data_IF_538380599238
#
_entry.id   IF_538380599238
#
_cell.length_a   1.000
_cell.length_b   1.000
_cell.length_c   1.000
_cell.angle_alpha   90.00
_cell.angle_beta   90.00
_cell.angle_gamma   90.00
#
_symmetry.space_group_name_H-M   'P 1'
#
loop_
_entity.id
_entity.type
_entity.pdbx_description
1 polymer ?
#
# COMPACT_ATOMS: atom_id res chain seq x y z
N UNK A 1 -3.43 6.49 0.96
CA UNK A 1 -1.98 6.40 0.82
C UNK A 1 -1.00 7.11 1.56
N UNK A 2 0.00 6.66 2.46
CA UNK A 2 1.22 7.08 3.61
C UNK A 2 0.58 8.55 3.67
N UNK A 3 -0.95 9.66 3.46
CA UNK A 3 -0.94 10.98 3.87
C UNK A 3 -1.42 10.74 5.38
N UNK A 4 -1.82 9.86 5.79
CA UNK A 4 -2.58 9.72 6.88
C UNK A 4 -0.74 9.33 8.00
N UNK A 5 -0.58 8.60 7.64
CA UNK A 5 0.61 7.90 8.17
C UNK A 5 1.87 8.39 8.66
N UNK A 6 2.40 9.46 7.28
CA UNK A 6 3.58 10.09 7.31
C UNK A 6 2.91 11.66 8.53
N UNK A 7 1.80 11.91 8.35
CA UNK A 7 1.20 13.30 8.96
C UNK A 7 1.20 12.63 10.19
N UNK A 8 0.91 11.71 10.83
CA UNK A 8 0.94 11.47 11.91
C UNK A 8 2.07 11.37 12.70
N UNK A 9 2.98 10.69 11.99
CA UNK A 9 4.24 10.21 12.31
C UNK A 9 5.30 11.80 12.40
N UNK A 10 5.27 12.77 11.61
CA UNK A 10 5.87 13.72 11.43
C UNK A 10 4.78 14.72 13.19
N UNK A 11 4.00 14.48 12.76
CA UNK A 11 3.50 15.75 13.76
C UNK A 11 3.66 15.14 15.21
N UNK A 12 3.77 13.75 15.62
CA UNK A 12 3.87 12.77 17.05
C UNK A 12 5.00 12.14 17.17
N UNK A 13 6.25 12.56 16.24
CA UNK A 13 7.21 11.01 16.30
C UNK A 13 8.25 12.17 16.28
N UNK A 14 9.58 11.74 16.72
CA UNK A 14 10.89 12.42 16.05
C UNK A 14 11.64 11.49 15.56
N UNK A 15 11.02 9.98 15.09
CA UNK A 15 11.50 8.64 14.65
C UNK A 15 12.72 9.27 13.29
N UNK A 16 12.18 10.13 12.35
CA UNK A 16 12.50 10.55 11.01
C UNK A 16 12.22 11.81 10.62
N UNK A 17 12.53 12.62 9.98
CA UNK A 17 12.52 13.89 9.85
C UNK A 17 12.04 14.17 8.73
N UNK A 18 11.53 15.23 8.26
CA UNK A 18 10.44 15.40 6.88
C UNK A 18 11.32 15.14 5.55
N UNK A 19 12.78 15.65 5.72
CA UNK A 19 14.22 16.11 5.16
C UNK A 19 14.61 14.58 4.33
N UNK A 20 14.46 13.80 5.68
CA UNK A 20 15.24 12.41 5.89
C UNK A 20 14.62 11.54 4.83
N UNK A 21 13.14 11.25 5.08
CA UNK A 21 11.78 11.14 4.43
C UNK A 21 12.01 11.16 3.12
N UNK A 22 12.25 12.25 2.94
CA UNK A 22 11.92 12.82 1.24
C UNK A 22 13.22 12.23 0.27
N UNK A 23 14.72 12.42 0.85
CA UNK A 23 15.66 11.82 0.84
C UNK A 23 15.78 10.17 0.23
N UNK A 24 15.21 9.73 1.14
CA UNK A 24 14.87 7.68 1.40
C UNK A 24 13.62 7.49 -0.13
N UNK A 25 12.57 8.36 0.00
CA UNK A 25 11.64 8.47 -0.81
C UNK A 25 12.38 8.77 -2.47
N UNK A 26 12.96 9.66 -2.38
CA UNK A 26 13.79 9.75 -3.85
C UNK A 26 14.54 8.93 -4.44
N UNK A 27 15.54 8.32 -3.13
CA UNK A 27 16.55 7.36 -3.56
C UNK A 27 16.02 6.51 -3.86
N UNK A 28 14.72 5.69 -3.50
CA UNK A 28 13.91 4.41 -3.70
C UNK A 28 13.10 5.04 -5.13
N UNK A 29 12.40 6.10 -5.26
CA UNK A 29 12.05 6.04 -6.60
C UNK A 29 13.26 6.18 -7.80
N UNK A 30 13.84 6.63 -7.32
CA UNK A 30 15.43 6.81 -8.48
C UNK A 30 16.13 5.28 -8.91
N UNK A 31 16.06 4.80 -7.65
CA UNK A 31 16.38 2.99 -8.08
C UNK A 31 15.15 1.90 -8.65
N UNK A 32 13.76 2.56 -8.52
CA UNK A 32 12.97 1.93 -8.98
C UNK A 32 12.45 2.36 -10.80
N UNK A 33 12.92 3.22 -10.71
CA UNK A 33 12.98 3.90 -11.92
C UNK A 33 13.76 3.38 -12.67
N UNK A 34 15.50 2.90 -12.28
CA UNK A 34 16.27 2.51 -13.22
C UNK A 34 16.29 0.94 -13.30
N UNK A 35 15.23 0.31 -12.25
CA UNK A 35 14.92 -1.20 -12.13
C UNK A 35 13.74 -1.54 -13.08
N UNK A 36 12.81 -0.21 -13.47
CA UNK A 36 12.02 -0.69 -14.24
C UNK A 36 11.78 -0.71 -15.80
N UNK A 37 11.40 -1.97 -16.57
CA UNK A 37 11.86 -2.39 -17.96
C UNK A 37 11.35 -0.89 -19.02
N UNK A 38 11.62 -0.97 -20.31
CA UNK A 38 11.18 -0.30 -21.08
C UNK A 38 9.93 -1.14 -21.22
N UNK A 39 9.39 0.07 -21.96
CA UNK A 39 7.58 -0.76 -22.62
C UNK A 39 7.90 -1.66 -23.81
N UNK A 40 7.50 -2.76 -23.97
CA UNK A 40 7.33 -3.82 -25.09
C UNK A 40 6.80 -3.21 -26.30
N UNK A 41 7.60 -3.12 -27.23
CA UNK A 41 6.73 -2.85 -28.33
C UNK A 41 5.81 -3.33 -29.10
N UNK A 42 5.83 -4.81 -28.68
CA UNK A 42 4.94 -5.66 -29.55
C UNK A 42 4.09 -6.59 -28.07
N UNK A 43 2.85 -6.52 -27.94
CA UNK A 43 2.40 -7.31 -27.23
C UNK A 43 1.11 -7.63 -27.66
N UNK A 44 0.55 -8.39 -27.04
CA UNK A 44 -1.08 -8.93 -27.29
C UNK A 44 -1.91 -8.71 -26.01
N UNK A 45 -3.22 -7.80 -26.22
CA UNK A 45 -3.84 -7.72 -25.46
C UNK A 45 -4.86 -8.86 -25.55
N UNK A 46 -4.60 -9.35 -23.66
CA UNK A 46 -5.77 -10.15 -23.72
C UNK A 46 -6.86 -9.65 -22.88
N UNK A 47 -8.03 -9.82 -23.14
CA UNK A 47 -9.44 -9.71 -22.08
C UNK A 47 -10.18 -11.03 -21.55
N UNK A 48 -9.84 -10.77 -20.26
CA UNK A 48 -10.24 -11.58 -19.42
C UNK A 48 -12.08 -12.19 -19.45
N UNK A 49 -12.09 -13.29 -20.16
CA UNK A 49 -14.00 -14.06 -19.78
C UNK A 49 -14.32 -13.70 -18.19
N UNK A 50 -13.85 -13.92 -17.41
CA UNK A 50 -14.45 -14.23 -16.19
C UNK A 50 -13.09 -13.20 -14.91
N UNK A 51 -13.97 -13.31 -13.97
CA UNK A 51 -13.14 -12.52 -12.52
C UNK A 51 -12.10 -13.67 -11.94
N UNK A 52 -12.12 -14.70 -12.45
CA UNK A 52 -11.61 -16.30 -11.87
C UNK A 52 -9.61 -15.33 -13.25
N UNK A 53 -10.31 -15.39 -14.39
CA UNK A 53 -9.07 -15.21 -15.36
C UNK A 53 -8.76 -14.27 -15.07
N UNK A 54 -9.50 -13.46 -14.86
CA UNK A 54 -8.89 -11.57 -14.73
C UNK A 54 -7.50 -11.88 -13.49
N UNK A 55 -8.21 -12.49 -12.34
CA UNK A 55 -7.04 -12.35 -11.71
C UNK A 55 -5.49 -13.70 -12.16
N UNK A 56 -5.83 -14.21 -12.06
CA UNK A 56 -5.08 -15.47 -12.83
C UNK A 56 -4.13 -14.34 -13.72
N UNK A 57 -4.53 -13.72 -14.88
CA UNK A 57 -3.69 -13.35 -15.64
C UNK A 57 -3.09 -11.64 -15.58
N UNK A 58 -3.64 -11.10 -14.17
CA UNK A 58 -2.86 -10.02 -13.71
C UNK A 58 -2.11 -10.41 -12.92
N UNK A 59 -1.91 -11.68 -12.52
CA UNK A 59 -0.39 -12.46 -11.64
C UNK A 59 0.20 -12.91 -12.60
N UNK A 60 0.24 -13.69 -13.92
CA UNK A 60 0.66 -13.85 -14.88
C UNK A 60 1.11 -12.85 -15.89
N UNK A 61 0.77 -11.61 -15.71
CA UNK A 61 1.65 -10.74 -16.44
C UNK A 61 1.19 -10.45 -17.69
N UNK A 62 -0.31 -10.92 -17.91
CA UNK A 62 -1.31 -11.09 -19.30
C UNK A 62 -1.49 -9.41 -19.43
N UNK A 63 -1.74 -8.82 -18.38
CA UNK A 63 -2.93 -7.13 -18.85
C UNK A 63 -2.25 -6.13 -18.94
N UNK A 64 -2.86 -5.29 -19.32
CA UNK A 64 -2.50 -3.99 -19.32
C UNK A 64 -2.05 -3.69 -17.47
N UNK A 65 -0.92 -2.49 -17.65
CA UNK A 65 -0.42 -2.41 -16.62
C UNK A 65 -1.86 -1.66 -15.69
N UNK A 66 -2.28 -0.81 -16.23
CA UNK A 66 -3.78 0.01 -15.63
C UNK A 66 -4.58 -0.91 -15.14
N UNK A 67 -4.57 -1.87 -15.92
CA UNK A 67 -5.71 -2.98 -15.16
C UNK A 67 -5.27 -4.03 -14.40
N UNK A 68 -4.16 -3.95 -13.94
CA UNK A 68 -3.21 -4.68 -13.12
C UNK A 68 -3.17 -3.66 -11.80
N UNK A 69 -3.04 -2.53 -11.98
CA UNK A 69 -2.43 -1.59 -11.03
C UNK A 69 -4.25 -1.18 -10.43
N UNK A 70 -4.89 -0.50 -10.72
CA UNK A 70 -6.34 0.62 -10.71
C UNK A 70 -6.90 -0.36 -9.45
N UNK A 71 -7.17 -1.41 -9.72
CA UNK A 71 -8.38 -1.97 -9.01
C UNK A 71 -7.81 -2.49 -7.38
N UNK A 72 -6.60 -2.56 -7.67
CA UNK A 72 -6.15 -3.35 -6.03
C UNK A 72 -5.52 -1.72 -5.19
N UNK A 73 -5.29 -0.34 -6.09
CA UNK A 73 -4.97 0.70 -5.49
C UNK A 73 -6.09 1.06 -4.78
N UNK A 74 -7.23 1.16 -5.70
CA UNK A 74 -8.86 1.49 -5.30
C UNK A 74 -8.95 1.04 -4.09
N UNK A 75 -8.88 -0.28 -4.07
CA UNK A 75 -9.36 -2.15 -2.95
C UNK A 75 -8.68 -1.19 -1.76
N UNK A 76 -7.19 -1.59 -1.94
CA UNK A 76 -6.30 -0.77 -0.67
C UNK A 76 -6.56 0.49 -0.04
N UNK A 77 -7.05 1.20 -0.97
CA UNK A 77 -6.73 2.60 0.11
C UNK A 77 -8.08 2.44 0.24
N UNK A 78 -9.61 2.18 -0.30
CA UNK A 78 -10.93 2.27 0.12
C UNK A 78 -10.66 1.71 2.02
N UNK A 79 -9.98 0.22 1.66
CA UNK A 79 -9.73 -0.50 2.90
C UNK A 79 -9.20 0.17 4.04
N UNK A 80 -7.90 0.68 3.56
CA UNK A 80 -7.24 1.41 4.92
C UNK A 80 -8.11 2.77 5.00
N UNK A 81 -8.89 3.85 4.52
CA UNK A 81 -9.65 4.96 4.86
C UNK A 81 -10.81 4.23 5.62
N UNK A 82 -11.32 3.72 4.96
CA UNK A 82 -12.62 2.67 6.22
C UNK A 82 -12.26 1.93 7.38
N UNK A 83 -10.89 1.95 7.61
CA UNK A 83 -10.45 1.29 9.02
C UNK A 83 -10.09 2.35 9.88
N UNK A 84 -9.90 3.65 9.08
CA UNK A 84 -8.90 4.82 9.89
C UNK A 84 -10.46 5.53 10.65
N UNK A 85 -11.56 5.41 9.69
CA UNK A 85 -12.64 6.14 9.54
C UNK A 85 -13.19 5.71 11.11
N UNK A 86 -13.15 4.42 11.09
CA UNK A 86 -14.06 3.10 11.97
C UNK A 86 -13.31 3.59 13.24
N UNK A 87 -11.55 3.69 13.26
CA UNK A 87 -11.13 3.40 14.88
C UNK A 87 -11.08 5.37 15.22
N UNK A 88 -11.55 6.17 14.44
CA UNK A 88 -12.09 7.43 15.26
C UNK A 88 -13.68 7.34 15.27
N UNK A 89 -14.70 6.72 15.21
CA UNK A 89 -15.55 6.93 15.58
C UNK A 89 -15.74 5.54 16.85
N UNK A 90 -14.57 5.28 17.46
CA UNK A 90 -14.47 4.28 18.46
C UNK A 90 -14.73 2.88 18.14
N UNK A 91 -15.63 2.48 16.80
CA UNK A 91 -16.38 1.48 16.61
C UNK A 91 -14.91 0.79 16.34
N UNK A 92 -14.02 0.17 16.35
CA UNK A 92 -12.83 -0.62 16.11
C UNK A 92 -12.06 -1.19 17.13
N UNK A 93 -12.22 -2.37 17.46
CA UNK A 93 -11.08 -2.86 18.52
C UNK A 93 -9.85 -2.39 17.72
N UNK A 94 -8.61 -2.88 18.77
CA UNK A 94 -7.22 -3.23 17.85
C UNK A 94 -7.16 -4.01 17.40
N UNK A 95 -7.49 -5.10 18.09
CA UNK A 95 -7.28 -6.47 17.64
C UNK A 95 -8.03 -6.41 16.05
N UNK A 96 -9.08 -6.25 15.68
CA UNK A 96 -9.72 -6.06 14.30
C UNK A 96 -8.50 -5.07 13.68
N UNK A 97 -7.98 -4.04 13.61
CA UNK A 97 -7.20 -3.28 13.44
C UNK A 97 -5.89 -4.06 12.71
N UNK A 98 -5.11 -5.08 13.88
CA UNK A 98 -4.44 -5.78 13.41
C UNK A 98 -4.40 -6.60 12.39
N UNK A 99 -6.33 -7.59 12.70
CA UNK A 99 -6.53 -8.16 11.71
C UNK A 99 -6.32 -7.92 10.51
N UNK A 100 -7.14 -6.96 10.09
CA UNK A 100 -7.30 -6.20 8.50
C UNK A 100 -6.36 -5.75 8.15
N UNK A 101 -4.87 -5.64 9.20
CA UNK A 101 -3.77 -5.28 8.07
C UNK A 101 -2.96 -6.28 7.54
N UNK A 102 -2.99 -7.42 8.86
CA UNK A 102 -2.41 -8.97 8.30
C UNK A 102 -3.33 -9.32 7.28
N UNK A 103 -4.42 -9.58 6.91
CA UNK A 103 -5.35 -10.03 5.91
C UNK A 103 -4.95 -9.10 4.63
N UNK A 104 -4.73 -7.56 4.58
CA UNK A 104 -4.61 -6.82 3.74
C UNK A 104 -3.07 -6.74 2.93
N UNK A 105 -2.31 -7.57 3.73
CA UNK A 105 -0.62 -8.22 3.37
C UNK A 105 -0.54 -8.99 2.28
N UNK A 106 -1.75 -9.97 1.98
CA UNK A 106 -1.48 -10.89 1.12
C UNK A 106 -2.10 -10.14 -0.52
N UNK A 107 -2.86 -9.60 -0.43
CA UNK A 107 -3.49 -8.86 -1.53
C UNK A 107 -2.10 -7.56 -2.09
N UNK A 108 -1.45 -7.18 -0.97
CA UNK A 108 -0.55 -6.42 -1.37
C UNK A 108 0.69 -7.14 -2.12
N UNK A 109 1.20 -8.56 -1.46
CA UNK A 109 2.24 -8.78 -1.90
C UNK A 109 1.72 -9.55 -3.33
N UNK A 110 0.59 -10.17 -3.77
CA UNK A 110 -0.43 -10.42 -4.92
C UNK A 110 -0.07 -9.29 -5.97
N UNK A 111 -0.69 -7.68 -4.95
CA UNK A 111 -0.72 -6.87 -6.29
C UNK A 111 1.07 -5.90 -6.87
N UNK A 112 1.54 -6.42 -6.04
CA UNK A 112 3.13 -6.06 -6.21
C UNK A 112 3.61 -6.91 -7.38
N UNK A 113 3.15 -8.31 -7.06
CA UNK A 113 3.64 -9.48 -8.20
C UNK A 113 2.98 -9.24 -9.36
N UNK A 114 1.39 -9.11 -9.60
CA UNK A 114 0.96 -8.19 -10.55
C UNK A 114 1.12 -7.12 -11.40
N UNK A 115 1.75 -6.06 -10.58
CA UNK A 115 2.09 -4.50 -10.91
C UNK A 115 3.68 -4.82 -11.73
N UNK A 116 4.66 -5.95 -11.06
CA UNK A 116 5.86 -5.95 -11.52
C UNK A 116 5.75 -6.90 -12.99
N UNK A 117 4.73 -7.69 -13.16
CA UNK A 117 4.99 -8.28 -14.73
C UNK A 117 3.95 -7.73 -15.40
N UNK A 118 3.47 -7.07 -15.28
CA UNK A 118 2.61 -6.02 -16.21
C UNK A 118 3.37 -4.94 -16.46
N UNK A 119 4.31 -4.43 -15.50
CA UNK A 119 5.01 -3.02 -16.40
C UNK A 119 5.38 -2.93 -17.11
N UNK A 120 5.88 -3.85 -18.33
CA UNK A 120 6.18 -3.62 -19.42
C UNK A 120 4.81 -3.23 -20.09
N UNK A 121 4.11 -3.58 -19.74
CA UNK A 121 2.64 -3.71 -20.79
C UNK A 121 2.02 -2.25 -20.74
N UNK A 122 2.65 -1.23 -20.94
CA UNK A 122 2.21 0.28 -20.62
C UNK A 122 2.58 0.80 -21.75
N UNK A 123 2.29 2.03 -21.76
CA UNK A 123 2.39 3.31 -23.06
C UNK A 123 4.26 3.60 -22.28
N UNK A 124 4.12 3.94 -21.39
CA UNK A 124 5.25 4.66 -20.52
C UNK A 124 5.86 4.00 -19.86
N UNK A 125 7.13 4.53 -19.76
CA UNK A 125 8.31 3.43 -18.29
C UNK A 125 7.93 4.51 -17.53
N UNK A 126 7.62 5.77 -17.29
CA UNK A 126 7.59 6.90 -16.55
C UNK A 126 6.26 6.03 -15.78
N UNK A 127 5.30 5.71 -15.90
CA UNK A 127 3.89 5.29 -15.65
C UNK A 127 4.50 4.03 -14.84
N UNK A 128 5.09 3.03 -15.33
CA UNK A 128 5.16 2.06 -14.97
C UNK A 128 6.27 2.19 -13.71
N UNK A 129 7.20 3.13 -13.52
CA UNK A 129 8.26 3.23 -12.32
C UNK A 129 7.25 3.83 -11.46
N UNK A 130 6.00 4.69 -11.86
CA UNK A 130 5.09 5.63 -10.70
C UNK A 130 4.17 4.17 -9.69
N UNK A 131 3.56 3.26 -10.82
CA UNK A 131 2.86 1.83 -10.48
C UNK A 131 3.67 1.56 -9.19
N UNK A 132 4.40 1.06 -10.09
CA UNK A 132 5.79 0.71 -9.36
C UNK A 132 6.03 1.07 -7.70
N UNK A 133 6.43 2.48 -7.82
CA UNK A 133 6.91 3.74 -6.57
C UNK A 133 5.67 3.17 -5.50
N UNK A 134 4.33 2.90 -6.01
CA UNK A 134 3.21 3.13 -5.33
C UNK A 134 3.07 1.81 -4.47
N UNK A 135 2.85 0.85 -5.21
CA UNK A 135 3.38 -0.40 -4.57
C UNK A 135 4.13 -0.43 -3.18
N UNK A 136 5.14 -0.14 -3.55
CA UNK A 136 6.43 0.10 -2.52
C UNK A 136 5.81 0.54 -1.54
N UNK A 137 5.42 2.15 -1.65
CA UNK A 137 4.66 3.39 -0.82
C UNK A 137 3.89 2.96 -0.24
N UNK A 138 3.03 1.30 -0.24
CA UNK A 138 2.28 0.96 0.19
C UNK A 138 2.48 -0.31 1.41
N UNK A 139 3.65 -1.16 1.24
CA UNK A 139 4.44 -1.54 2.38
C UNK A 139 5.26 -0.64 3.25
N UNK A 140 5.41 0.79 2.56
CA UNK A 140 6.08 1.61 4.17
C UNK A 140 5.09 2.05 4.64
N UNK A 141 3.72 2.65 4.04
CA UNK A 141 2.26 2.96 4.92
C UNK A 141 2.06 1.67 6.17
N UNK A 142 2.12 0.32 5.80
CA UNK A 142 1.89 -1.02 6.87
C UNK A 142 2.69 -0.85 7.60
N UNK A 143 3.89 -0.89 7.38
CA UNK A 143 5.34 -0.70 7.78
C UNK A 143 5.17 0.31 9.05
N UNK A 144 4.90 1.47 8.48
CA UNK A 144 4.58 2.46 9.16
C UNK A 144 3.79 2.95 10.60
N UNK A 145 2.80 2.41 9.86
CA UNK A 145 1.28 2.27 10.88
C UNK A 145 2.00 0.96 12.13
N UNK A 146 2.37 -0.03 11.69
CA UNK A 146 2.90 -0.93 12.45
C UNK A 146 3.65 -0.59 13.67
N UNK A 147 4.45 0.64 13.07
CA UNK A 147 5.50 1.03 14.20
C UNK A 147 4.76 2.10 15.28
N UNK A 148 4.07 2.57 14.29
CA UNK A 148 2.91 3.66 15.27
C UNK A 148 1.88 3.01 16.03
N UNK A 149 1.27 1.59 15.56
CA UNK A 149 1.04 0.85 16.64
C UNK A 149 1.60 -0.11 17.82
N UNK A 150 2.93 -0.07 17.69
CA UNK A 150 4.06 -0.65 18.54
C UNK A 150 4.67 1.10 19.78
N UNK A 151 4.79 1.14 18.84
CA UNK A 151 5.75 2.71 20.23
C UNK A 151 4.29 3.69 20.40
N UNK A 152 4.00 4.01 19.06
CA UNK A 152 2.88 4.84 19.75
C UNK A 152 1.38 4.88 19.98
N UNK A 153 0.59 3.86 20.34
CA UNK A 153 -0.57 3.55 19.99
C UNK A 153 -1.61 4.46 20.63
N UNK A 154 -0.82 5.24 21.42
CA UNK A 154 -2.32 6.50 22.17
C UNK A 154 -2.68 7.32 20.88
N UNK A 155 -1.89 7.41 20.29
CA UNK A 155 -2.07 8.50 18.47
C UNK A 155 -3.19 7.74 17.62
N UNK A 156 -2.90 6.92 17.98
CA UNK A 156 -4.36 6.27 16.81
C UNK A 156 -5.41 5.36 17.59
N UNK A 157 -5.06 4.95 18.87
CA UNK A 157 -6.35 4.50 19.39
C UNK A 157 -7.02 5.56 20.84
N UNK A 158 -8.59 5.51 21.26
CA UNK A 158 -8.62 5.60 22.18
C UNK A 158 -8.37 5.03 23.80
N UNK A 159 -8.27 5.83 24.78
CA UNK A 159 -7.88 5.13 25.93
C UNK A 159 -9.18 3.42 25.76
N UNK A 160 -9.73 4.12 26.12
CA UNK A 160 -11.37 2.96 26.11
C UNK A 160 -10.99 1.95 25.09
N UNK A 161 -10.59 1.74 24.32
CA UNK A 161 -9.40 0.65 22.84
C UNK A 161 -8.69 0.64 23.48
N UNK A 162 -7.57 0.94 24.09
CA UNK A 162 -6.42 0.01 24.56
C UNK A 162 -6.96 -0.65 25.92
N UNK A 163 -7.77 0.21 26.98
CA UNK A 163 -8.06 -0.91 28.31
C UNK A 163 -8.54 -2.32 27.90
N UNK A 164 -9.95 -2.29 26.91
CA UNK A 164 -10.22 -3.37 26.06
C UNK A 164 -8.79 -4.12 25.70
N UNK A 165 -7.85 -3.91 25.30
CA UNK A 165 -6.92 -4.81 24.45
C UNK A 165 -5.85 -4.87 25.56
N UNK A 166 -5.18 -4.04 26.21
CA UNK A 166 -4.19 -4.02 27.11
C UNK A 166 -4.25 -3.92 28.64
N UNK A 167 -5.67 -3.65 28.93
CA UNK A 167 -5.65 -3.06 30.31
C UNK A 167 -5.25 -1.65 31.72
N UNK A 168 -4.30 -0.77 29.90
CA UNK A 168 -4.00 -0.01 30.85
C UNK A 168 -4.38 1.45 29.91
N UNK A 169 -4.25 2.71 30.64
CA UNK A 169 -4.12 3.98 30.09
C UNK A 169 -3.24 4.61 31.18
#
# INVERSE_FOLDING_TARGET
MLIDSLSLLFAFTSFIAWYEALLVALALGVLVFYLTPSPAQEWEERTPATLYFYLQWSWLGYLRLKDAFYPFFILYNAVLFFIDYRINEGNFTVASWVTIHIIMAMPLIYWTGAVWRCSDKGTSRVWAAVARMLTVAAYFDLLLRWVIYQYYPNILFSCQQMIIHWGDC
#
